data_IF_993900845595
#
_entry.id   IF_993900845595
#
_cell.length_a   1.000
_cell.length_b   1.000
_cell.length_c   1.000
_cell.angle_alpha   90.00
_cell.angle_beta   90.00
_cell.angle_gamma   90.00
#
_symmetry.space_group_name_H-M   'P 1'
#
loop_
_entity.id
_entity.type
_entity.pdbx_description
1 polymer ?
#
# COMPACT_ATOMS: atom_id res chain seq x y z
N UNK A 1 34.35 -3.69 -9.61
CA UNK A 1 33.09 -3.34 -9.62
C UNK A 1 32.91 -2.69 -7.93
N UNK A 2 32.84 -1.25 -7.61
CA UNK A 2 32.66 -0.96 -6.25
C UNK A 2 31.43 -1.27 -6.13
N UNK A 3 30.82 -1.87 -5.31
CA UNK A 3 29.33 -1.86 -4.59
C UNK A 3 29.27 -0.99 -4.73
N UNK A 4 27.52 -0.72 -4.84
CA UNK A 4 26.78 0.60 -4.49
C UNK A 4 26.59 0.13 -2.84
N UNK A 5 26.95 1.18 -2.33
CA UNK A 5 26.43 1.39 -0.82
C UNK A 5 25.10 2.02 -0.48
N UNK A 6 24.19 1.35 -0.18
CA UNK A 6 22.80 1.86 0.24
C UNK A 6 22.62 2.37 1.17
N UNK A 7 22.13 3.68 1.44
CA UNK A 7 22.30 4.18 2.50
C UNK A 7 20.68 4.78 2.72
N UNK A 8 20.63 4.61 4.30
CA UNK A 8 19.36 5.33 5.02
C UNK A 8 19.63 6.90 4.95
N UNK A 9 18.62 7.57 4.80
CA UNK A 9 17.87 8.52 4.51
C UNK A 9 16.88 9.29 5.80
N UNK A 10 17.40 10.10 6.93
CA UNK A 10 16.35 10.36 8.12
C UNK A 10 16.53 11.92 7.93
N UNK A 11 14.96 11.92 7.50
CA UNK A 11 14.97 13.55 7.05
C UNK A 11 13.48 13.99 8.12
N UNK A 12 13.64 12.92 9.33
CA UNK A 12 12.18 13.02 10.43
C UNK A 12 12.33 13.97 11.38
N UNK A 13 10.87 15.14 11.79
CA UNK A 13 11.22 15.96 12.65
C UNK A 13 11.57 17.41 11.85
N UNK A 14 11.37 17.33 10.94
CA UNK A 14 11.96 18.64 10.54
C UNK A 14 10.92 19.84 9.95
N UNK A 15 9.57 19.29 10.16
CA UNK A 15 8.80 20.56 9.24
C UNK A 15 8.64 20.49 7.89
N UNK A 16 9.07 19.70 7.35
CA UNK A 16 9.41 19.29 5.60
C UNK A 16 7.83 19.48 4.59
N UNK A 17 7.61 20.59 3.90
CA UNK A 17 6.29 20.19 3.35
C UNK A 17 6.86 19.24 1.65
N UNK A 18 7.75 19.22 1.23
CA UNK A 18 8.53 18.85 0.57
C UNK A 18 9.95 18.22 0.78
N UNK A 19 10.33 17.47 -0.01
CA UNK A 19 11.75 16.78 0.66
C UNK A 19 13.06 17.82 -0.52
N UNK A 20 13.64 18.56 -0.23
CA UNK A 20 15.20 19.77 -0.05
C UNK A 20 15.22 19.16 -2.00
N UNK A 21 15.38 20.04 -3.06
CA UNK A 21 15.76 19.21 -4.41
C UNK A 21 17.21 18.67 -3.94
N UNK A 22 18.09 19.17 -3.20
CA UNK A 22 19.71 19.28 -3.04
C UNK A 22 19.34 18.21 -2.61
N UNK A 23 19.09 17.91 -1.40
CA UNK A 23 19.32 16.11 -0.57
C UNK A 23 18.62 15.26 -1.79
N UNK A 24 17.24 15.66 -2.78
CA UNK A 24 17.47 13.98 -3.59
C UNK A 24 18.71 14.02 -5.11
N UNK A 25 18.65 15.31 -4.70
CA UNK A 25 19.95 15.07 -5.87
C UNK A 25 21.43 14.65 -5.45
N UNK A 26 21.38 14.20 -4.39
CA UNK A 26 23.02 14.10 -3.68
C UNK A 26 22.26 12.67 -3.42
N UNK A 27 21.33 12.49 -2.83
CA UNK A 27 20.94 10.72 -2.20
C UNK A 27 19.67 10.19 -2.52
N UNK A 28 19.02 10.68 -3.31
CA UNK A 28 17.84 9.81 -4.05
C UNK A 28 18.17 8.57 -4.71
N UNK A 29 19.46 8.78 -5.30
CA UNK A 29 19.50 7.39 -6.37
C UNK A 29 20.03 6.60 -5.55
N UNK A 30 20.48 6.47 -4.35
CA UNK A 30 21.27 5.59 -3.53
C UNK A 30 20.36 5.41 -2.24
N UNK A 31 19.31 6.27 -2.13
CA UNK A 31 18.54 5.44 -0.98
C UNK A 31 17.47 4.28 -1.27
N UNK A 32 17.64 3.90 -0.14
CA UNK A 32 17.02 2.57 0.44
C UNK A 32 16.00 2.45 1.12
N UNK A 33 16.17 3.38 2.12
CA UNK A 33 15.29 3.43 3.09
C UNK A 33 14.96 4.86 3.36
N UNK A 34 13.67 5.50 3.88
CA UNK A 34 13.85 7.08 3.26
C UNK A 34 12.60 7.39 4.62
N UNK A 35 13.05 7.80 6.03
CA UNK A 35 12.50 8.21 7.09
C UNK A 35 12.04 9.40 7.08
N UNK A 36 10.39 10.06 6.73
CA UNK A 36 9.68 11.50 6.49
C UNK A 36 9.08 11.43 7.71
N UNK A 37 8.97 10.84 9.08
CA UNK A 37 8.24 11.00 10.24
C UNK A 37 8.35 12.15 10.59
N UNK A 38 7.18 12.85 11.20
CA UNK A 38 6.55 14.25 11.67
C UNK A 38 7.00 15.17 11.11
N UNK A 39 6.46 15.07 9.39
CA UNK A 39 6.99 15.81 8.53
C UNK A 39 5.35 16.77 8.19
N UNK A 40 5.13 17.43 7.21
CA UNK A 40 3.86 18.28 6.63
C UNK A 40 3.72 17.42 5.04
N UNK A 41 4.44 16.03 4.49
CA UNK A 41 4.39 15.69 3.27
C UNK A 41 2.78 15.05 3.00
N UNK A 42 2.74 15.76 1.49
CA UNK A 42 1.17 15.60 1.02
C UNK A 42 1.13 14.75 -0.22
N UNK A 43 2.54 15.39 -0.64
CA UNK A 43 2.30 14.94 -1.92
C UNK A 43 3.64 13.66 -2.04
N UNK A 44 3.74 13.14 -2.89
CA UNK A 44 4.62 11.70 -3.12
C UNK A 44 5.03 11.49 -4.38
N UNK A 45 5.04 12.54 -5.68
CA UNK A 45 5.65 12.75 -6.55
C UNK A 45 7.19 12.73 -6.76
N UNK A 46 7.39 13.03 -5.70
CA UNK A 46 9.56 13.10 -5.62
C UNK A 46 9.92 11.75 -5.78
N UNK A 47 8.65 10.98 -5.09
CA UNK A 47 9.57 9.13 -5.05
C UNK A 47 10.01 8.80 -6.37
N UNK A 48 9.84 9.63 -7.21
CA UNK A 48 10.40 9.03 -9.06
C UNK A 48 11.68 9.34 -8.54
N UNK A 49 12.52 9.60 -7.91
CA UNK A 49 13.95 10.60 -8.02
C UNK A 49 14.48 9.35 -6.65
N UNK A 50 13.48 8.13 -6.31
CA UNK A 50 13.77 7.26 -5.44
C UNK A 50 13.83 5.64 -6.18
N UNK A 51 14.45 5.39 -6.81
CA UNK A 51 14.37 4.35 -8.02
C UNK A 51 14.59 2.85 -7.22
N UNK A 52 15.80 2.91 -6.06
CA UNK A 52 16.07 1.94 -5.52
C UNK A 52 15.45 1.93 -3.74
N UNK A 53 14.43 2.75 -3.52
CA UNK A 53 13.58 2.92 -2.62
C UNK A 53 13.40 1.50 -1.88
N UNK A 54 13.11 1.06 -0.96
CA UNK A 54 13.21 -0.62 -0.42
C UNK A 54 11.71 -0.53 1.04
N UNK A 55 12.24 0.49 1.34
CA UNK A 55 11.75 1.23 2.64
C UNK A 55 11.01 2.88 2.68
N UNK A 56 9.93 3.17 3.25
CA UNK A 56 9.67 4.32 3.11
C UNK A 56 8.63 4.41 4.20
N UNK A 57 9.20 5.82 5.46
CA UNK A 57 8.35 5.93 6.57
C UNK A 57 7.63 7.54 6.62
N UNK A 58 6.37 7.09 6.76
CA UNK A 58 5.13 8.39 6.74
C UNK A 58 4.78 8.75 7.42
N UNK A 59 5.19 8.09 8.76
CA UNK A 59 4.34 8.24 10.25
C UNK A 59 4.48 9.89 10.52
N UNK A 60 2.93 10.36 10.86
CA UNK A 60 2.62 11.55 11.02
C UNK A 60 3.11 12.62 10.17
N UNK A 61 2.31 13.00 9.14
CA UNK A 61 2.46 13.76 7.87
C UNK A 61 0.66 13.80 7.03
N UNK A 62 0.37 14.43 6.28
CA UNK A 62 -0.77 14.67 5.55
C UNK A 62 -1.29 14.42 4.58
N UNK A 63 -0.27 12.91 4.13
CA UNK A 63 -0.75 12.02 2.91
C UNK A 63 -2.31 12.20 3.20
N UNK A 64 -2.82 12.26 2.25
CA UNK A 64 -4.68 11.52 1.58
C UNK A 64 -4.98 10.60 0.84
N UNK A 65 -5.99 10.78 0.83
CA UNK A 65 -6.33 9.22 -0.17
C UNK A 65 -6.27 9.06 -1.42
N UNK A 66 -6.17 10.54 -2.10
CA UNK A 66 -6.38 10.34 -3.47
C UNK A 66 -4.56 11.53 -4.00
N UNK A 67 -3.36 10.95 -3.05
CA UNK A 67 -2.13 10.92 -3.11
C UNK A 67 -1.88 10.60 -4.54
N UNK A 68 -0.97 11.45 -5.46
CA UNK A 68 -0.27 10.59 -6.50
C UNK A 68 0.74 10.13 -6.21
N UNK A 69 1.14 8.86 -6.59
CA UNK A 69 2.29 7.90 -6.29
C UNK A 69 3.01 7.64 -7.55
N UNK A 70 4.36 7.64 -7.65
CA UNK A 70 4.98 6.99 -9.10
C UNK A 70 4.97 5.71 -8.58
N UNK A 71 5.49 5.08 -9.86
CA UNK A 71 5.79 3.24 -9.81
C UNK A 71 7.00 3.03 -8.62
N UNK A 72 6.57 2.56 -8.01
CA UNK A 72 7.58 2.04 -6.72
C UNK A 72 7.79 0.26 -6.36
N UNK A 73 8.66 -0.29 -8.01
CA UNK A 73 8.82 -1.76 -7.73
C UNK A 73 9.34 -1.76 -6.83
N UNK A 74 10.50 -1.74 -6.37
CA UNK A 74 10.93 -2.36 -5.18
C UNK A 74 10.56 -1.97 -3.74
N UNK A 75 9.50 -1.34 -3.88
CA UNK A 75 9.17 -0.82 -2.45
C UNK A 75 8.35 -2.16 -1.31
N UNK A 76 9.02 -2.50 -0.67
CA UNK A 76 8.32 -3.30 -0.09
C UNK A 76 7.91 -3.06 1.86
N UNK A 77 8.47 -2.06 2.08
CA UNK A 77 7.63 -1.64 3.46
C UNK A 77 7.04 -0.04 3.35
N UNK A 78 6.17 0.09 3.67
CA UNK A 78 5.25 1.56 3.85
C UNK A 78 4.85 1.55 4.69
N UNK A 79 5.00 2.45 5.66
CA UNK A 79 4.56 3.07 7.32
C UNK A 79 3.83 4.48 7.05
N UNK A 80 2.58 4.60 7.30
CA UNK A 80 1.44 5.80 6.87
C UNK A 80 0.56 6.05 7.89
N UNK A 81 1.45 5.74 9.36
CA UNK A 81 0.32 5.60 10.33
C UNK A 81 -0.26 7.73 10.47
N UNK A 82 -1.08 7.39 11.31
CA UNK A 82 -1.31 9.13 11.45
C UNK A 82 -1.31 10.02 10.29
N UNK A 83 -2.01 9.68 9.62
CA UNK A 83 -2.19 10.35 8.15
C UNK A 83 -3.39 11.18 7.98
N UNK A 84 -4.03 11.81 6.49
CA UNK A 84 -5.15 11.91 6.47
C UNK A 84 -5.97 11.11 5.20
N UNK A 85 -5.53 9.54 5.29
CA UNK A 85 -6.39 8.94 4.27
C UNK A 85 -7.93 8.17 5.07
N UNK A 86 -8.94 8.78 4.22
CA UNK A 86 -10.02 8.76 4.88
C UNK A 86 -11.20 7.76 3.82
N UNK A 87 -10.75 7.88 2.65
CA UNK A 87 -11.20 7.00 1.97
C UNK A 87 -9.94 5.78 0.86
N UNK A 88 -10.45 4.42 1.75
CA UNK A 88 -10.17 3.15 1.54
C UNK A 88 -9.35 2.92 0.21
N UNK A 89 -10.67 2.39 -0.57
CA UNK A 89 -10.79 2.11 -1.73
C UNK A 89 -10.03 2.54 -2.31
N UNK A 90 -9.77 4.33 -2.78
CA UNK A 90 -9.44 5.03 -3.70
C UNK A 90 -8.03 4.72 -2.98
N UNK A 91 -7.30 4.68 -2.13
CA UNK A 91 -5.94 5.40 -1.43
C UNK A 91 -5.36 3.63 -1.72
N UNK A 92 -6.28 2.39 -1.63
CA UNK A 92 -5.62 0.79 -1.83
C UNK A 92 -5.04 0.58 -3.19
N UNK A 93 -6.08 1.30 -4.18
CA UNK A 93 -6.49 1.00 -5.69
C UNK A 93 -4.79 2.16 -6.14
N UNK A 94 -4.53 3.07 -5.33
CA UNK A 94 -3.10 3.85 -6.02
C UNK A 94 -2.25 2.99 -5.04
N UNK A 95 -2.01 2.29 -4.20
CA UNK A 95 -1.00 1.22 -4.03
C UNK A 95 -0.43 -0.22 -4.99
N UNK A 96 -2.16 -0.67 -5.15
CA UNK A 96 -1.98 -2.08 -6.02
C UNK A 96 -1.57 -1.34 -7.48
N UNK A 97 -1.57 -0.54 -7.89
CA UNK A 97 -0.90 0.05 -9.18
C UNK A 97 0.54 0.59 -9.02
N UNK A 98 1.10 1.13 -7.86
CA UNK A 98 2.15 1.94 -8.06
C UNK A 98 3.38 0.92 -7.10
N UNK A 99 2.99 -0.04 -5.94
CA UNK A 99 3.54 -0.84 -5.10
C UNK A 99 3.61 -2.13 -5.05
N UNK A 100 3.33 -2.86 -6.58
CA UNK A 100 3.22 -4.23 -6.64
C UNK A 100 3.86 -5.42 -5.78
N UNK A 101 4.91 -5.03 -5.26
CA UNK A 101 5.67 -5.86 -4.53
C UNK A 101 5.99 -5.44 -2.99
N UNK A 102 4.89 -4.73 -2.42
CA UNK A 102 4.21 -4.58 -1.13
C UNK A 102 4.59 -5.75 -0.37
N UNK A 103 5.23 -5.41 1.00
CA UNK A 103 4.95 -6.72 1.97
C UNK A 103 4.69 -6.62 3.39
N UNK A 104 4.48 -5.58 3.70
CA UNK A 104 4.95 -4.67 4.85
C UNK A 104 3.96 -3.33 4.81
N UNK A 105 2.79 -2.98 5.18
CA UNK A 105 2.02 -1.95 5.09
C UNK A 105 1.44 -1.57 6.27
N UNK A 106 1.41 -0.06 7.06
CA UNK A 106 0.95 0.19 8.58
C UNK A 106 0.18 1.91 7.77
N UNK A 107 -0.96 1.62 8.42
CA UNK A 107 -1.86 2.64 8.08
C UNK A 107 -2.58 3.03 9.38
N UNK A 108 -2.42 2.29 10.68
CA UNK A 108 -2.96 2.69 11.55
C UNK A 108 -3.33 4.47 11.99
N UNK A 109 -4.07 4.93 12.83
CA UNK A 109 -4.81 6.15 13.43
C UNK A 109 -5.05 6.99 11.83
N UNK A 110 -5.20 6.35 10.67
CA UNK A 110 -5.99 7.18 9.84
C UNK A 110 -7.74 6.31 9.80
N UNK A 111 -8.32 7.71 9.23
CA UNK A 111 -9.92 6.83 9.09
C UNK A 111 -10.27 5.82 8.77
N UNK A 112 -9.61 5.98 7.28
CA UNK A 112 -9.96 4.75 6.63
C UNK A 112 -9.50 3.15 7.33
N UNK A 113 -8.61 3.37 8.46
CA UNK A 113 -7.95 2.11 8.92
C UNK A 113 -8.91 1.84 10.00
N UNK A 114 -9.98 1.82 10.64
CA UNK A 114 -10.82 1.77 11.76
C UNK A 114 -10.27 0.75 13.03
N UNK A 115 -9.89 0.99 14.12
CA UNK A 115 -9.52 0.10 15.12
C UNK A 115 -10.18 0.82 16.14
N UNK A 116 -9.90 0.12 17.31
CA UNK A 116 -10.54 0.27 18.97
C UNK A 116 -10.28 1.34 19.47
N UNK A 117 -9.00 2.12 19.03
CA UNK A 117 -8.20 3.36 19.50
C UNK A 117 -8.31 4.28 19.06
N UNK A 118 -9.44 4.47 17.78
CA UNK A 118 -10.02 5.38 17.03
C UNK A 118 -11.74 5.40 17.08
N UNK A 119 -12.23 4.29 17.56
CA UNK A 119 -13.91 4.61 18.00
C UNK A 119 -14.04 3.63 17.06
N UNK A 120 -13.61 2.50 16.45
CA UNK A 120 -14.22 1.68 15.14
C UNK A 120 -14.19 0.57 15.95
N UNK A 121 -15.48 -0.14 15.44
CA UNK A 121 -15.83 -1.78 16.03
C UNK A 121 -14.75 -2.99 15.61
N UNK A 122 -14.76 -4.11 16.30
CA UNK A 122 -14.50 -5.01 15.94
C UNK A 122 -14.51 -5.33 14.49
N UNK A 123 -15.92 -5.27 14.16
CA UNK A 123 -16.70 -6.05 12.56
C UNK A 123 -15.60 -4.77 11.13
N UNK A 124 -15.63 -3.42 11.82
CA UNK A 124 -15.31 -2.61 11.11
C UNK A 124 -14.11 -2.68 10.84
N UNK A 125 -12.81 -3.59 11.68
CA UNK A 125 -11.60 -3.53 11.78
C UNK A 125 -11.29 -4.77 10.72
N UNK A 126 -11.73 -5.71 10.85
CA UNK A 126 -12.19 -6.52 10.18
C UNK A 126 -12.18 -7.08 8.82
N UNK A 127 -13.39 -5.42 8.75
CA UNK A 127 -13.91 -5.30 7.21
C UNK A 127 -12.40 -4.84 6.42
N UNK A 128 -11.85 -3.87 7.17
CA UNK A 128 -10.86 -2.87 6.94
C UNK A 128 -9.98 -4.06 6.28
N UNK A 129 -9.32 -5.20 7.21
CA UNK A 129 -8.31 -5.56 6.85
C UNK A 129 -8.77 -6.89 5.84
N UNK A 130 -9.85 -7.15 5.61
CA UNK A 130 -9.92 -8.12 4.72
C UNK A 130 -10.15 -7.40 3.13
N UNK A 131 -10.70 -6.23 3.27
CA UNK A 131 -10.46 -5.55 2.26
C UNK A 131 -9.13 -5.44 1.83
N UNK A 132 -8.38 -4.88 2.63
CA UNK A 132 -6.97 -4.51 2.06
C UNK A 132 -5.82 -5.61 1.33
N UNK A 133 -6.38 -6.77 2.27
CA UNK A 133 -5.49 -8.38 1.89
C UNK A 133 -5.81 -8.64 0.67
N UNK A 134 -7.17 -8.83 0.48
CA UNK A 134 -7.55 -9.38 -1.02
C UNK A 134 -6.82 -8.38 -2.00
N UNK A 135 -6.84 -7.31 -1.83
CA UNK A 135 -6.07 -6.14 -2.74
C UNK A 135 -4.26 -6.38 -3.28
N UNK A 136 -4.08 -6.60 -1.86
CA UNK A 136 -2.50 -6.40 -1.96
C UNK A 136 -2.04 -8.02 -1.37
N UNK A 137 -1.89 -8.53 -2.67
CA UNK A 137 -1.93 -10.30 -2.84
C UNK A 137 -0.32 -10.43 -1.70
N UNK A 138 0.62 -9.93 -2.29
CA UNK A 138 1.49 -9.89 -1.72
C UNK A 138 2.21 -9.57 -0.67
N UNK A 139 1.17 -9.08 0.37
CA UNK A 139 1.15 -8.30 1.83
C UNK A 139 1.33 -9.66 3.03
N UNK A 140 2.66 -9.34 3.68
CA UNK A 140 3.07 -10.30 4.69
C UNK A 140 2.24 -9.63 6.18
N UNK A 141 2.84 -8.50 5.93
CA UNK A 141 2.04 -7.87 7.49
C UNK A 141 1.31 -6.56 7.05
N UNK A 142 0.22 -6.41 7.80
CA UNK A 142 -0.95 -5.58 7.72
C UNK A 142 -0.57 -4.60 9.47
N UNK A 143 -0.81 -3.58 9.55
CA UNK A 143 -0.44 -2.87 10.66
C UNK A 143 0.17 -3.61 11.56
N UNK A 144 0.35 -3.93 12.76
CA UNK A 144 0.89 -5.01 13.82
C UNK A 144 1.10 -5.97 13.45
N UNK A 145 0.82 -7.21 12.54
CA UNK A 145 -0.01 -8.14 12.28
C UNK A 145 0.23 -8.70 11.31
N UNK A 146 0.76 -9.83 11.13
CA UNK A 146 1.08 -10.87 10.46
C UNK A 146 0.22 -11.76 10.26
N UNK A 147 -0.14 -11.87 8.48
CA UNK A 147 -1.23 -11.89 7.68
C UNK A 147 -1.45 -13.64 8.06
N UNK A 148 -2.11 -14.29 8.74
CA UNK A 148 -2.36 -15.89 8.74
C UNK A 148 -3.32 -16.41 7.20
N UNK A 149 -3.24 -17.27 7.22
CA UNK A 149 -3.89 -17.87 5.52
C UNK A 149 -5.65 -18.02 5.73
N UNK A 150 -5.87 -18.45 7.09
CA UNK A 150 -7.14 -18.24 7.80
C UNK A 150 -7.66 -16.94 7.08
N UNK A 151 -7.13 -16.01 7.39
CA UNK A 151 -7.30 -14.40 6.76
C UNK A 151 -7.45 -13.97 5.27
N UNK A 152 -6.34 -14.49 5.08
CA UNK A 152 -6.22 -14.23 3.40
C UNK A 152 -7.58 -14.78 2.72
N UNK A 153 -7.84 -16.37 3.55
CA UNK A 153 -8.53 -17.18 2.64
C UNK A 153 -9.85 -16.68 2.97
N UNK A 154 -10.29 -15.76 3.76
CA UNK A 154 -11.43 -14.99 4.13
C UNK A 154 -11.53 -13.58 3.52
N UNK A 155 -10.69 -13.42 3.24
CA UNK A 155 -10.36 -11.85 2.53
C UNK A 155 -10.79 -12.26 1.14
N UNK A 156 -10.27 -13.46 0.57
CA UNK A 156 -10.67 -13.77 -0.93
C UNK A 156 -12.25 -14.14 -1.36
N UNK A 157 -12.66 -14.88 -0.32
CA UNK A 157 -13.82 -15.08 -0.02
C UNK A 157 -14.97 -13.92 -0.05
N UNK A 158 -14.68 -12.87 0.59
CA UNK A 158 -15.73 -12.20 1.21
C UNK A 158 -15.15 -11.10 -0.69
N UNK A 159 -14.07 -10.27 -0.50
CA UNK A 159 -13.64 -9.67 -1.84
C UNK A 159 -12.51 -9.74 -2.79
N UNK A 160 -12.57 -11.58 -2.95
CA UNK A 160 -12.15 -11.71 -3.80
C UNK A 160 -13.10 -11.69 -5.15
N UNK A 161 -12.10 -11.38 -6.30
CA UNK A 161 -13.37 -11.26 -7.82
C UNK A 161 -13.76 -12.68 -8.09
N UNK A 162 -15.27 -12.31 -8.04
CA UNK A 162 -15.86 -13.38 -8.74
C UNK A 162 -15.21 -14.09 -10.16
N UNK A 163 -14.91 -14.85 -10.16
CA UNK A 163 -14.17 -15.69 -11.51
C UNK A 163 -15.85 -15.27 -12.39
N UNK A 164 -15.13 -14.88 -13.93
CA UNK A 164 -16.20 -15.06 -14.58
C UNK A 164 -16.67 -16.31 -14.76
N UNK A 165 -18.72 -16.58 -14.37
CA UNK A 165 -19.12 -17.83 -14.39
C UNK A 165 -18.87 -18.53 -16.06
N UNK A 166 -18.17 -19.54 -16.94
CA UNK A 166 -18.08 -20.16 -18.11
C UNK A 166 -19.32 -20.48 -18.30
N UNK A 167 -19.86 -19.86 -19.30
CA UNK A 167 -20.75 -20.07 -19.97
C UNK A 167 -20.76 -21.11 -20.43
N UNK A 168 -21.83 -22.14 -19.90
CA UNK A 168 -22.03 -23.27 -19.99
C UNK A 168 -22.41 -23.42 -21.72
N UNK A 169 -21.67 -23.74 -22.52
CA UNK A 169 -21.85 -24.24 -23.98
C UNK A 169 -23.56 -24.57 -23.95
N UNK A 170 -24.33 -24.61 -24.71
CA UNK A 170 -25.65 -25.18 -25.29
C UNK A 170 -24.86 -26.00 -26.40
N UNK A 171 -24.81 -27.60 -25.79
CA UNK A 171 -25.04 -28.82 -27.31
C UNK A 171 -26.13 -28.74 -27.66
N UNK A 172 -26.19 -27.95 -29.22
CA UNK A 172 -27.47 -28.20 -29.56
C UNK A 172 -27.71 -29.38 -30.30
N UNK A 173 -28.47 -30.42 -30.10
CA UNK A 173 -28.68 -31.50 -30.30
C UNK A 173 -29.39 -31.45 -31.92
N UNK A 174 -28.63 -31.47 -32.57
CA UNK A 174 -29.01 -31.99 -33.90
C UNK A 174 -30.07 -33.36 -33.99
N UNK A 175 -31.13 -32.97 -34.03
CA UNK A 175 -32.17 -33.90 -34.47
C UNK A 175 -32.27 -33.94 -35.92
N UNK A 176 -31.17 -35.10 -36.76
CA UNK A 176 -32.16 -35.16 -37.88
C UNK A 176 -32.46 -36.72 -37.98
N UNK A 177 -33.91 -36.43 -37.85
CA UNK A 177 -34.90 -37.44 -38.11
C UNK A 177 -35.27 -37.33 -39.54
N UNK A 178 -34.40 -38.55 -40.98
CA UNK A 178 -35.29 -38.75 -42.20
C UNK A 178 -35.13 -40.51 -42.27
#
# INVERSE_FOLDING_TARGET
MEGIEWNRQNLAYQSLTEVPPELIERDGFKTAELDLTHNKISDLRFLVDYPHLTTLILDHNLVGSHVKMPSMNKLHTLWLNHNKITNLSTFVATLVKSCPNLRHLSMMNNEAAPSFFNGGTFQQYMDYRYFVISRLQKLDALDDKIIQENERAEAERIYGRSKPRKKKKKVEQDNNNT
#
